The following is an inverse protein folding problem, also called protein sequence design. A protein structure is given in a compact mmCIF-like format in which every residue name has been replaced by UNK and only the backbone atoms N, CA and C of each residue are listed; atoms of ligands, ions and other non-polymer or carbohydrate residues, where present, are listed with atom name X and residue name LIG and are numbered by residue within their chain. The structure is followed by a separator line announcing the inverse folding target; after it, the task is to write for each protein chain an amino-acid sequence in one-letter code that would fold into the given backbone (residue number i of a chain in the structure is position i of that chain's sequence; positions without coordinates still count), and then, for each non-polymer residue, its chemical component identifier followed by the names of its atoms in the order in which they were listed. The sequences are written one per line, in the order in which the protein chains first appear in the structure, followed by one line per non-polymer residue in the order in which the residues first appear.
data_IF_310636668416
#
_entry.id   IF_310636668416
#
_cell.length_a   1.000
_cell.length_b   1.000
_cell.length_c   1.000
_cell.angle_alpha   90.00
_cell.angle_beta   90.00
_cell.angle_gamma   90.00
#
_symmetry.space_group_name_H-M   'P 1'
#
loop_
_entity.id
_entity.type
_entity.pdbx_description
1 polymer ?
#
# COMPACT_ATOMS: atom_id res chain seq x y z
N UNK A 1 4.06 -7.72 2.44
CA UNK A 1 3.18 -7.73 1.40
C UNK A 1 4.35 -8.00 0.14
N UNK A 2 5.63 -8.12 0.07
CA UNK A 2 6.31 -8.02 -1.21
C UNK A 2 5.59 -9.50 -1.48
N UNK A 3 6.32 -10.58 -0.74
CA UNK A 3 6.12 -11.96 -0.98
C UNK A 3 4.46 -12.63 -1.19
N UNK A 4 3.40 -11.72 -0.67
CA UNK A 4 1.99 -11.53 -1.18
C UNK A 4 1.89 -11.67 -2.44
N UNK A 5 2.38 -10.27 -2.91
CA UNK A 5 2.22 -10.36 -4.57
C UNK A 5 2.86 -10.99 -5.07
N UNK A 6 3.79 -11.57 -5.06
CA UNK A 6 4.71 -12.38 -6.05
C UNK A 6 3.94 -14.09 -5.58
N UNK A 7 3.81 -14.48 -4.58
CA UNK A 7 2.85 -15.69 -4.35
C UNK A 7 1.55 -15.87 -5.33
N UNK A 8 0.61 -14.54 -5.03
CA UNK A 8 -0.77 -14.78 -5.02
C UNK A 8 -1.15 -14.15 -6.41
N UNK A 9 0.19 -13.38 -7.12
CA UNK A 9 -0.50 -12.42 -8.33
C UNK A 9 0.50 -13.11 -9.28
N UNK A 10 1.97 -13.45 -9.39
CA UNK A 10 2.72 -13.64 -9.75
C UNK A 10 3.57 -12.31 -10.02
N UNK A 11 3.61 -11.52 -9.65
CA UNK A 11 4.10 -9.64 -9.48
C UNK A 11 5.69 -9.66 -8.86
N UNK A 12 6.30 -9.63 -10.46
CA UNK A 12 7.61 -9.13 -10.66
C UNK A 12 7.68 -7.58 -9.45
N UNK A 13 8.91 -7.76 -8.61
CA UNK A 13 9.17 -6.16 -8.10
C UNK A 13 9.08 -5.36 -8.70
N UNK A 14 10.04 -5.37 -10.22
CA UNK A 14 9.97 -4.74 -10.85
C UNK A 14 9.00 -3.85 -11.45
N UNK A 15 7.50 -4.34 -11.26
CA UNK A 15 5.90 -4.44 -11.59
C UNK A 15 5.32 -3.36 -10.33
N UNK A 16 6.66 -3.54 -9.70
CA UNK A 16 5.77 -2.58 -8.24
C UNK A 16 6.56 -1.32 -8.02
N UNK A 17 5.43 -0.05 -7.50
CA UNK A 17 5.96 1.30 -7.45
C UNK A 17 6.19 1.32 -5.86
N UNK A 18 7.64 2.27 -5.31
CA UNK A 18 7.86 2.76 -3.96
C UNK A 18 7.02 4.31 -3.76
N UNK A 19 6.90 4.38 -2.84
CA UNK A 19 6.58 5.30 -2.08
C UNK A 19 6.94 5.78 -0.74
N UNK A 20 7.91 6.59 -0.33
CA UNK A 20 7.84 6.86 1.15
C UNK A 20 7.52 8.30 2.00
N UNK A 21 7.00 7.82 3.06
CA UNK A 21 7.02 8.68 3.88
C UNK A 21 8.05 8.82 4.97
N UNK A 22 8.90 10.13 4.62
CA UNK A 22 9.88 10.40 5.85
C UNK A 22 9.73 11.36 6.51
N UNK A 23 10.49 11.42 7.63
CA UNK A 23 10.98 13.16 8.19
C UNK A 23 11.68 14.36 7.73
N UNK A 24 12.22 15.28 8.18
CA UNK A 24 13.30 16.11 7.61
C UNK A 24 14.55 15.99 7.78
N UNK A 25 14.73 15.48 8.94
CA UNK A 25 16.11 14.74 9.15
C UNK A 25 16.64 13.63 8.72
N UNK A 26 15.53 12.88 7.86
CA UNK A 26 16.58 11.90 6.97
C UNK A 26 16.94 12.40 5.78
N UNK A 27 17.57 11.57 5.76
CA UNK A 27 18.15 10.98 4.24
C UNK A 27 17.34 9.90 3.25
N UNK A 28 16.90 10.88 2.19
CA UNK A 28 16.04 10.63 1.24
C UNK A 28 16.84 9.11 0.27
N UNK A 29 17.98 9.21 -0.34
CA UNK A 29 18.34 8.18 -0.87
C UNK A 29 18.69 7.44 0.00
N UNK A 30 19.49 7.40 0.98
CA UNK A 30 19.85 6.16 2.04
C UNK A 30 18.41 5.42 2.41
N UNK A 31 17.45 6.06 2.60
CA UNK A 31 15.86 5.57 3.04
C UNK A 31 15.34 4.49 1.71
N UNK A 32 15.54 5.09 0.42
CA UNK A 32 14.98 4.20 -0.78
C UNK A 32 16.26 2.96 -0.98
N UNK A 33 17.18 3.40 -0.26
CA UNK A 33 18.65 2.41 -0.85
C UNK A 33 17.75 1.10 0.33
N UNK A 34 17.57 1.43 1.11
CA UNK A 34 17.61 0.67 2.78
C UNK A 34 16.30 -0.24 1.96
N UNK A 35 15.18 0.41 1.80
CA UNK A 35 13.79 -0.42 1.24
C UNK A 35 14.24 -1.01 0.13
N UNK A 36 15.03 -0.85 -1.11
CA UNK A 36 15.19 -1.30 -2.16
C UNK A 36 16.13 -3.22 -2.08
N UNK A 37 16.97 -2.60 -1.08
CA UNK A 37 18.03 -3.98 -0.63
C UNK A 37 16.75 -4.78 0.17
N UNK A 38 15.78 -4.01 0.77
CA UNK A 38 14.86 -5.04 1.54
C UNK A 38 13.20 -5.92 0.64
N UNK A 39 13.21 -4.95 0.03
CA UNK A 39 12.05 -5.43 -0.86
C UNK A 39 12.33 -5.73 -2.37
N UNK A 40 13.64 -5.50 -2.74
CA UNK A 40 14.22 -5.53 -4.18
C UNK A 40 13.31 -4.98 -5.23
N UNK A 41 12.69 -3.94 -4.86
CA UNK A 41 12.03 -3.19 -5.66
C UNK A 41 13.30 -2.57 -5.97
N UNK A 42 13.99 -1.97 -7.46
CA UNK A 42 14.25 -1.39 -8.30
C UNK A 42 14.24 0.30 -7.89
N UNK A 43 15.32 1.07 -7.53
CA UNK A 43 15.66 2.51 -7.27
C UNK A 43 14.96 3.26 -8.19
N UNK A 44 14.74 2.98 -9.47
CA UNK A 44 14.23 3.54 -10.89
C UNK A 44 12.59 3.85 -10.57
N UNK A 45 12.00 3.06 -9.55
CA UNK A 45 10.11 2.65 -9.21
C UNK A 45 10.01 3.31 -8.37
N UNK A 46 10.73 4.23 -7.50
CA UNK A 46 10.77 4.80 -6.49
C UNK A 46 10.35 6.35 -6.96
N UNK A 47 9.26 6.66 -6.36
CA UNK A 47 8.86 7.87 -6.69
C UNK A 47 8.85 9.32 -5.28
N UNK A 48 8.94 10.21 -6.00
CA UNK A 48 8.83 11.39 -5.26
C UNK A 48 8.50 11.03 -3.73
N UNK A 49 9.18 10.92 -2.50
CA UNK A 49 9.23 10.75 -1.53
C UNK A 49 8.27 11.75 -0.82
N UNK A 50 7.64 11.82 0.19
CA UNK A 50 6.29 12.15 0.59
C UNK A 50 7.27 12.63 2.23
N UNK A 51 7.60 14.50 2.16
CA UNK A 51 8.48 14.64 3.66
C UNK A 51 7.50 15.22 4.77
N UNK A 52 7.26 14.64 5.81
CA UNK A 52 6.10 15.27 6.80
C UNK A 52 6.84 16.42 7.15
N UNK A 53 6.08 17.51 7.38
CA UNK A 53 6.36 19.19 7.66
C UNK A 53 6.34 18.67 9.46
N UNK A 54 7.44 19.22 9.66
CA UNK A 54 7.55 19.72 11.33
C UNK A 54 6.29 20.29 12.14
N UNK A 55 5.79 19.45 13.12
CA UNK A 55 4.77 19.98 13.96
C UNK A 55 5.19 20.54 15.43
N UNK A 56 4.81 21.38 16.18
CA UNK A 56 5.33 21.62 17.55
C UNK A 56 4.67 20.80 18.50
N UNK A 57 4.00 20.11 18.29
CA UNK A 57 2.72 19.30 19.64
C UNK A 57 2.67 18.20 19.24
N UNK A 58 3.61 16.98 18.12
CA UNK A 58 3.47 15.86 18.43
C UNK A 58 4.84 14.95 18.96
N UNK A 59 4.83 13.90 19.31
CA UNK A 59 5.58 12.80 19.75
C UNK A 59 7.09 12.64 19.04
N UNK A 60 7.70 12.76 19.05
CA UNK A 60 9.30 12.49 18.05
C UNK A 60 8.86 11.10 17.19
N UNK A 61 8.52 11.37 16.16
CA UNK A 61 8.42 10.03 15.62
C UNK A 61 9.28 9.83 14.91
N UNK A 62 10.32 8.46 15.87
CA UNK A 62 11.48 7.48 15.53
C UNK A 62 11.38 6.08 14.77
N UNK A 63 10.50 6.48 13.33
CA UNK A 63 10.70 5.38 12.65
C UNK A 63 11.83 5.83 11.35
N UNK A 64 12.86 5.32 11.76
CA UNK A 64 14.11 5.72 11.51
C UNK A 64 14.50 5.31 10.09
N UNK A 65 13.58 4.56 9.46
CA UNK A 65 13.48 4.27 7.99
C UNK A 65 11.90 5.00 7.25
N UNK A 66 11.07 5.66 7.95
CA UNK A 66 9.80 5.86 7.69
C UNK A 66 8.96 4.94 7.26
N UNK A 67 7.97 4.91 6.74
CA UNK A 67 7.07 4.04 5.64
C UNK A 67 6.77 4.25 4.42
N UNK A 68 6.94 2.72 3.76
CA UNK A 68 6.85 2.48 2.29
C UNK A 68 5.58 2.15 1.81
N UNK A 69 5.03 3.13 1.11
CA UNK A 69 3.75 2.59 0.20
C UNK A 69 4.07 2.08 -1.04
N UNK A 70 3.64 0.68 -1.66
CA UNK A 70 3.73 0.13 -2.61
C UNK A 70 2.71 0.32 -3.12
N UNK A 71 3.01 0.01 -4.21
CA UNK A 71 1.80 0.21 -5.37
C UNK A 71 2.06 -0.57 -6.52
N UNK A 72 1.24 -2.11 -6.82
CA UNK A 72 1.29 -2.08 -8.02
C UNK A 72 0.67 -1.54 -9.16
N UNK A 73 1.41 -1.62 -10.48
CA UNK A 73 1.26 -0.90 -11.70
C UNK A 73 -0.11 -2.24 -12.07
N UNK A 74 -0.86 -1.41 -12.85
CA UNK A 74 -2.26 -1.92 -13.77
C UNK A 74 -3.12 -2.86 -12.41
N UNK A 75 -2.94 -2.84 -11.49
CA UNK A 75 -2.98 -3.86 -10.14
C UNK A 75 -4.75 -3.66 -9.85
N UNK A 76 -5.64 -3.19 -10.96
CA UNK A 76 -7.03 -3.68 -10.45
C UNK A 76 -7.70 -5.36 -11.07
N UNK A 77 -7.03 -5.48 -12.13
CA UNK A 77 -7.34 -7.15 -11.80
C UNK A 77 -6.92 -7.93 -10.89
N UNK A 78 -6.14 -7.74 -10.06
CA UNK A 78 -5.63 -8.00 -9.18
C UNK A 78 -6.58 -7.75 -7.22
N UNK A 79 -7.28 -6.52 -7.79
CA UNK A 79 -8.04 -5.78 -6.69
C UNK A 79 -9.31 -6.50 -7.35
N UNK A 80 -10.07 -6.75 -8.29
CA UNK A 80 -11.01 -7.88 -8.56
C UNK A 80 -10.58 -9.02 -8.65
N UNK A 81 -10.10 -9.44 -8.44
CA UNK A 81 -9.36 -10.87 -8.24
C UNK A 81 -9.77 -11.16 -6.56
N UNK A 82 -9.30 -10.60 -5.88
CA UNK A 82 -9.17 -10.36 -4.11
C UNK A 82 -10.77 -10.14 -3.69
N UNK A 83 -10.98 -9.34 -4.43
CA UNK A 83 -12.99 -9.15 -4.06
C UNK A 83 -13.29 -10.16 -4.34
N UNK A 84 -13.35 -11.34 -5.45
CA UNK A 84 -13.78 -12.26 -6.33
C UNK A 84 -13.72 -13.66 -5.01
N UNK A 85 -12.47 -13.56 -4.58
CA UNK A 85 -12.57 -14.67 -3.20
C UNK A 85 -12.98 -14.39 -2.27
N UNK A 86 -12.98 -12.83 -1.68
CA UNK A 86 -13.62 -12.22 -0.68
C UNK A 86 -14.86 -12.67 -0.57
N UNK A 87 -15.71 -12.50 -1.84
CA UNK A 87 -17.34 -12.32 -2.26
C UNK A 87 -17.33 -14.29 -2.06
N UNK A 88 -17.02 -14.92 -2.67
CA UNK A 88 -16.74 -16.62 -2.87
C UNK A 88 -16.81 -17.42 -1.02
N UNK A 89 -15.90 -16.57 -0.50
CA UNK A 89 -15.49 -16.79 0.69
C UNK A 89 -16.68 -16.41 1.98
N UNK A 90 -17.08 -15.53 1.57
CA UNK A 90 -18.84 -15.11 2.65
C UNK A 90 -19.62 -15.54 2.32
N UNK A 91 -19.85 -15.90 0.97
CA UNK A 91 -21.29 -17.23 0.39
C UNK A 91 -21.01 -18.40 1.14
N UNK A 92 -19.98 -18.77 1.21
CA UNK A 92 -19.50 -20.05 2.14
C UNK A 92 -20.09 -20.26 3.71
N UNK A 93 -19.55 -18.92 3.98
CA UNK A 93 -19.77 -19.12 5.30
C UNK A 93 -21.28 -18.22 5.98
N UNK A 94 -22.61 -18.90 4.35
CA UNK A 94 -24.07 -17.73 4.53
C UNK A 94 -23.84 -16.67 5.67
N UNK A 95 -22.70 -15.57 5.42
CA UNK A 95 -22.61 -14.39 5.67
C UNK A 95 -23.45 -13.63 5.06
N UNK A 96 -24.27 -13.21 4.88
CA UNK A 96 -25.45 -12.28 4.10
C UNK A 96 -24.14 -10.79 3.25
N UNK A 97 -23.96 -10.98 2.59
CA UNK A 97 -23.03 -9.89 2.01
C UNK A 97 -23.41 -8.33 1.77
N UNK A 98 -25.15 -8.15 1.19
CA UNK A 98 -25.39 -7.19 1.25
C UNK A 98 -25.58 -6.25 1.96
N UNK A 99 -24.73 -6.50 2.87
CA UNK A 99 -25.26 -5.19 4.26
C UNK A 99 -23.86 -4.89 4.14
N UNK A 100 -22.21 -5.37 4.19
CA UNK A 100 -20.96 -4.62 3.91
C UNK A 100 -21.35 -4.09 2.66
N UNK A 101 -21.49 -4.88 1.48
CA UNK A 101 -21.39 -3.67 0.29
C UNK A 101 -22.25 -2.87 0.40
N UNK A 102 -23.31 -2.78 0.88
CA UNK A 102 -23.83 -1.25 0.85
C UNK A 102 -23.19 -0.04 1.53
N UNK A 103 -22.36 -0.54 2.85
CA UNK A 103 -22.34 0.08 3.88
C UNK A 103 -20.87 0.46 2.91
N UNK A 104 -19.92 -0.45 2.20
CA UNK A 104 -18.81 0.55 1.79
C UNK A 104 -19.44 1.17 0.37
N UNK A 105 -20.16 0.79 -0.20
CA UNK A 105 -20.62 1.93 -1.02
C UNK A 105 -21.05 3.38 -0.82
N UNK A 106 -22.07 3.36 0.82
CA UNK A 106 -22.43 4.56 1.36
C UNK A 106 -20.85 5.05 1.70
N UNK A 107 -19.94 4.26 2.16
CA UNK A 107 -18.77 5.19 2.62
C UNK A 107 -17.92 5.82 1.66
N UNK A 108 -17.98 5.11 0.20
CA UNK A 108 -17.67 5.59 -1.11
C UNK A 108 -18.01 7.16 -1.69
N UNK A 109 -19.84 7.15 -0.98
CA UNK A 109 -20.35 8.17 -1.78
C UNK A 109 -19.88 9.53 -0.51
N UNK A 110 -19.96 8.90 0.62
CA UNK A 110 -19.78 9.80 1.40
C UNK A 110 -18.44 10.26 1.43
N UNK A 111 -17.70 9.97 0.71
CA UNK A 111 -15.57 10.27 0.43
C UNK A 111 -15.66 10.93 -0.73
N UNK A 112 -16.76 11.29 -1.75
CA UNK A 112 -16.43 12.05 -2.90
C UNK A 112 -15.31 12.65 -2.89
N UNK A 113 -13.85 13.25 -3.01
CA UNK A 113 -13.30 13.99 -3.45
C UNK A 113 -13.45 13.79 -5.07
#
# INVERSE_FOLDING_TARGET
MIKWFRVSFGVKTTQLKAYLNIYPQQNDEKIKKFWSDLTGIPLKNFGKSFIKPLSKNFKKNNLYYGTIKIRMSRGTDSMHRVFGWIKIFLEKLKINIDNVETKWNKLRTEYKR
#
